data_IF_654617458599
#
_entry.id   IF_654617458599
#
_cell.length_a   1.000
_cell.length_b   1.000
_cell.length_c   1.000
_cell.angle_alpha   90.00
_cell.angle_beta   90.00
_cell.angle_gamma   90.00
#
_symmetry.space_group_name_H-M   'P 1'
#
loop_
_entity.id
_entity.type
_entity.pdbx_description
1 polymer ?
#
# COMPACT_ATOMS: atom_id res chain seq x y z
N UNK A 1 -6.88 -7.52 2.62
CA UNK A 1 -6.78 -5.74 1.96
C UNK A 1 -5.78 -5.39 3.42
N UNK A 2 -4.52 -4.65 2.97
CA UNK A 2 -3.69 -3.61 3.84
C UNK A 2 -4.27 -3.37 4.78
N UNK A 3 -3.80 -3.71 6.18
CA UNK A 3 -3.73 -2.80 7.72
C UNK A 3 -4.75 -1.72 7.34
N UNK A 4 -6.05 -0.98 7.95
CA UNK A 4 -6.18 0.51 7.51
C UNK A 4 -5.20 1.43 8.04
N UNK A 5 -4.26 1.38 9.10
CA UNK A 5 -3.80 2.07 9.70
C UNK A 5 -1.81 2.30 8.65
N UNK A 6 -1.70 1.42 7.87
CA UNK A 6 -1.19 0.96 7.15
C UNK A 6 -0.97 1.36 6.04
N UNK A 7 -2.34 1.87 5.41
CA UNK A 7 -2.74 2.04 4.26
C UNK A 7 -2.60 3.54 4.69
N UNK A 8 -3.51 4.27 5.61
CA UNK A 8 -2.94 5.91 5.99
C UNK A 8 -1.45 6.21 5.61
N UNK A 9 -0.69 5.20 6.05
CA UNK A 9 0.57 5.78 6.75
C UNK A 9 1.49 5.89 4.89
N UNK A 10 1.20 4.77 4.28
CA UNK A 10 1.74 4.51 2.93
C UNK A 10 1.11 6.01 1.52
N UNK A 11 -0.17 6.07 2.55
CA UNK A 11 -0.72 7.43 1.52
C UNK A 11 -0.14 8.82 2.12
N UNK A 12 0.16 9.00 3.15
CA UNK A 12 0.56 10.45 3.47
C UNK A 12 2.21 10.02 3.20
N UNK A 13 2.95 9.38 3.28
CA UNK A 13 4.48 9.10 2.72
C UNK A 13 4.57 9.19 1.33
N UNK A 14 3.84 9.24 0.54
CA UNK A 14 3.48 9.26 -1.11
C UNK A 14 2.65 10.17 -1.77
N UNK A 15 2.05 10.76 -1.17
CA UNK A 15 1.00 11.88 -1.42
C UNK A 15 1.33 13.54 -1.76
N UNK A 16 1.09 13.70 -3.12
CA UNK A 16 1.98 15.30 -3.45
C UNK A 16 1.24 16.26 -2.85
N UNK A 17 -0.04 15.89 -2.20
CA UNK A 17 -0.95 16.77 -1.04
C UNK A 17 -2.00 16.37 -0.71
N UNK A 18 -2.14 17.10 0.67
CA UNK A 18 -3.07 16.58 1.23
C UNK A 18 -3.89 15.48 1.26
N UNK A 19 -5.04 15.75 0.41
CA UNK A 19 -6.24 14.96 -0.51
C UNK A 19 -5.49 14.01 -1.58
N UNK A 20 -4.28 14.00 -1.86
CA UNK A 20 -3.55 13.25 -3.17
C UNK A 20 -4.15 11.62 -2.35
N UNK A 21 -4.56 10.57 -2.94
CA UNK A 21 -5.31 9.63 -2.86
C UNK A 21 -5.04 8.66 -4.15
N UNK A 22 -4.89 9.49 -5.02
CA UNK A 22 -5.39 8.58 -6.69
C UNK A 22 -4.19 8.66 -7.89
N UNK A 23 -2.86 10.05 -7.02
CA UNK A 23 -2.09 9.85 -8.00
C UNK A 23 -1.16 8.79 -8.02
N UNK A 24 -0.89 8.17 -9.19
CA UNK A 24 0.20 7.09 -9.62
C UNK A 24 1.14 6.75 -8.30
N UNK A 25 1.71 7.20 -7.64
CA UNK A 25 2.90 7.65 -6.71
C UNK A 25 2.12 6.63 -5.86
N UNK A 26 0.89 7.37 -5.17
CA UNK A 26 0.09 6.43 -4.44
C UNK A 26 -0.57 5.30 -4.30
N UNK A 27 -1.34 5.16 -5.40
CA UNK A 27 -1.53 4.02 -6.16
C UNK A 27 -0.64 3.05 -6.18
N UNK A 28 0.57 2.96 -6.73
CA UNK A 28 1.91 2.29 -6.98
C UNK A 28 2.28 1.56 -5.65
N UNK A 29 2.65 2.69 -4.41
CA UNK A 29 2.66 2.51 -3.19
C UNK A 29 1.57 1.47 -2.19
N UNK A 30 0.61 1.63 -2.86
CA UNK A 30 -0.34 0.90 -2.08
C UNK A 30 -0.73 -0.46 -2.20
N UNK A 31 -0.19 -0.96 -4.03
CA UNK A 31 -0.49 -2.11 -5.01
C UNK A 31 1.28 -2.99 -4.26
N UNK A 32 2.08 -1.96 -4.03
CA UNK A 32 3.87 -2.72 -3.30
C UNK A 32 3.35 -3.03 -2.33
N UNK A 33 2.84 -2.19 -1.20
CA UNK A 33 2.53 -2.81 0.30
C UNK A 33 1.30 -4.16 0.15
N UNK A 34 0.71 -4.46 -0.73
CA UNK A 34 -0.25 -5.32 -0.95
C UNK A 34 0.91 -6.22 -1.33
N UNK A 35 1.25 -6.42 -2.20
CA UNK A 35 2.02 -7.70 -2.67
C UNK A 35 3.07 -8.33 -1.85
N UNK A 36 3.88 -7.22 -1.38
CA UNK A 36 4.61 -7.56 0.06
C UNK A 36 4.15 -8.40 1.31
N UNK A 37 3.06 -7.56 1.49
CA UNK A 37 2.48 -8.28 2.68
C UNK A 37 1.52 -9.97 1.95
N UNK A 38 1.44 -10.26 1.12
CA UNK A 38 0.53 -11.45 0.11
C UNK A 38 1.94 -12.14 -0.60
N UNK A 39 3.02 -11.76 -0.53
CA UNK A 39 3.93 -12.76 -0.81
C UNK A 39 4.07 -13.48 0.36
N UNK A 40 4.57 -13.32 1.33
CA UNK A 40 4.44 -14.44 2.31
C UNK A 40 3.85 -15.18 2.81
N UNK A 41 2.29 -14.59 2.77
CA UNK A 41 1.30 -16.10 2.56
C UNK A 41 1.06 -16.33 1.94
N UNK A 42 1.52 -16.44 0.27
CA UNK A 42 1.59 -17.24 -0.78
C UNK A 42 2.80 -18.40 -0.63
N UNK A 43 3.58 -17.97 0.16
CA UNK A 43 4.77 -18.66 0.40
C UNK A 43 4.83 -19.75 1.72
N UNK A 44 3.89 -19.54 2.42
CA UNK A 44 3.29 -20.64 3.48
C UNK A 44 2.43 -21.38 3.18
N UNK A 45 1.90 -21.04 2.51
CA UNK A 45 0.35 -21.90 1.94
C UNK A 45 1.11 -22.76 0.35
N UNK A 46 2.22 -22.73 -0.13
CA UNK A 46 2.53 -23.58 -1.24
C UNK A 46 2.68 -25.09 -0.99
#
# INVERSE_FOLDING_TARGET
MIAASKKAEVVKDNARAANDTGSPEVQVALLTARINELTPHFKQHA
#
